data_IF_409584175991
#
_entry.id   IF_409584175991
#
_cell.length_a   1.000
_cell.length_b   1.000
_cell.length_c   1.000
_cell.angle_alpha   90.00
_cell.angle_beta   90.00
_cell.angle_gamma   90.00
#
_symmetry.space_group_name_H-M   'P 1'
#
loop_
_entity.id
_entity.type
_entity.pdbx_description
1 polymer ?
#
# COMPACT_ATOMS: atom_id res chain seq x y z
N UNK A 1 10.13 6.79 -9.62
CA UNK A 1 12.16 6.10 -9.67
C UNK A 1 11.70 4.77 -9.04
N UNK A 2 10.61 4.84 -8.52
CA UNK A 2 10.16 3.28 -7.19
C UNK A 2 10.01 2.03 -8.36
N UNK A 3 8.98 2.18 -9.62
CA UNK A 3 8.23 1.58 -10.10
C UNK A 3 9.39 0.29 -10.74
N UNK A 4 10.41 0.50 -11.44
CA UNK A 4 11.42 -0.37 -12.88
C UNK A 4 12.17 -1.39 -11.52
N UNK A 5 12.28 -1.48 -10.56
CA UNK A 5 12.86 -2.90 -9.93
C UNK A 5 11.69 -3.31 -9.23
N UNK A 6 10.34 -2.89 -9.26
CA UNK A 6 9.56 -3.63 -8.61
C UNK A 6 8.22 -3.94 -9.19
N UNK A 7 8.76 -3.40 -10.99
CA UNK A 7 7.76 -4.62 -11.73
C UNK A 7 8.28 -5.88 -12.41
N UNK A 8 7.63 -6.52 -13.10
CA UNK A 8 8.19 -8.04 -13.59
C UNK A 8 8.69 -7.48 -14.68
N UNK A 9 9.72 -8.03 -15.38
CA UNK A 9 10.62 -7.69 -16.31
C UNK A 9 9.93 -7.33 -17.68
N UNK A 10 9.07 -8.14 -17.96
CA UNK A 10 8.08 -7.56 -18.77
C UNK A 10 7.08 -6.50 -18.86
N UNK A 11 6.63 -6.29 -17.69
CA UNK A 11 5.87 -4.98 -17.30
C UNK A 11 6.81 -3.31 -17.56
N UNK A 12 8.13 -4.16 -17.03
CA UNK A 12 8.90 -3.20 -16.86
C UNK A 12 9.89 -2.53 -18.61
N UNK A 13 9.23 -3.64 -19.64
CA UNK A 13 10.21 -3.58 -20.97
C UNK A 13 8.66 -2.55 -21.79
N UNK A 14 7.27 -2.68 -21.06
CA UNK A 14 6.23 -2.04 -21.92
C UNK A 14 6.05 -0.51 -21.92
N UNK A 15 7.19 -0.47 -19.96
CA UNK A 15 7.05 1.07 -19.63
C UNK A 15 7.82 1.76 -20.87
N UNK A 16 9.61 1.37 -20.89
CA UNK A 16 10.41 2.45 -21.49
C UNK A 16 9.94 2.99 -22.77
N UNK A 17 8.87 2.63 -23.34
CA UNK A 17 8.75 2.66 -24.78
C UNK A 17 7.30 3.00 -25.33
N UNK A 18 6.42 3.65 -24.71
CA UNK A 18 5.35 3.95 -24.65
C UNK A 18 5.14 4.81 -23.77
N UNK A 19 4.84 6.18 -24.25
CA UNK A 19 4.07 7.71 -24.27
C UNK A 19 2.62 7.57 -23.94
N UNK A 20 2.13 6.84 -24.91
CA UNK A 20 0.93 7.05 -25.30
C UNK A 20 -0.27 6.78 -24.11
N UNK A 21 -1.54 7.44 -24.28
CA UNK A 21 -3.19 7.67 -23.37
C UNK A 21 -3.20 6.05 -23.42
N UNK A 22 -3.26 5.09 -24.43
CA UNK A 22 -3.73 4.20 -24.86
C UNK A 22 -2.82 3.00 -23.53
N UNK A 23 -2.07 3.22 -23.52
CA UNK A 23 -0.90 2.66 -23.05
C UNK A 23 -1.25 2.84 -21.54
N UNK A 24 -1.01 3.62 -21.59
CA UNK A 24 -1.31 4.12 -19.89
C UNK A 24 -2.51 3.57 -19.07
N UNK A 25 -4.00 3.47 -20.07
CA UNK A 25 -4.65 2.50 -19.43
C UNK A 25 -4.38 1.10 -19.08
N UNK A 26 -3.96 0.83 -20.45
CA UNK A 26 -3.60 -0.74 -20.46
C UNK A 26 -3.08 -1.35 -18.93
N UNK A 27 -2.08 -0.32 -18.93
CA UNK A 27 -1.65 -0.53 -17.76
C UNK A 27 -1.68 -0.47 -16.73
N UNK A 28 -3.03 0.51 -16.23
CA UNK A 28 -3.59 0.90 -15.27
C UNK A 28 -4.50 -0.25 -14.74
N UNK A 29 -5.25 -1.11 -15.75
CA UNK A 29 -6.37 -1.40 -15.67
C UNK A 29 -5.98 -2.83 -16.15
N UNK A 30 -4.99 -3.67 -16.85
CA UNK A 30 -4.95 -4.66 -16.60
C UNK A 30 -3.82 -5.16 -16.50
N UNK A 31 -2.15 -4.85 -17.09
CA UNK A 31 -1.16 -4.81 -16.92
C UNK A 31 -0.51 -4.93 -15.31
N UNK A 32 -0.51 -3.72 -14.91
CA UNK A 32 -0.47 -3.57 -12.92
C UNK A 32 -1.15 -4.74 -12.15
N UNK A 33 -2.85 -4.56 -11.97
CA UNK A 33 -3.34 -5.94 -11.38
C UNK A 33 -2.74 -7.03 -11.67
N UNK A 34 -2.37 -7.73 -13.02
CA UNK A 34 -2.02 -8.66 -13.40
C UNK A 34 -0.39 -8.82 -12.49
N UNK A 35 0.53 -8.17 -12.62
CA UNK A 35 1.85 -8.01 -11.82
C UNK A 35 1.55 -8.21 -10.44
N UNK A 36 0.32 -7.53 -10.24
CA UNK A 36 0.23 -7.52 -8.46
C UNK A 36 0.00 -8.57 -7.92
N UNK A 37 -1.13 -9.46 -8.76
CA UNK A 37 -1.63 -11.10 -8.63
C UNK A 37 -0.74 -11.77 -8.65
N UNK A 38 -0.07 -12.13 -9.44
CA UNK A 38 1.24 -12.41 -9.99
C UNK A 38 2.42 -12.76 -8.81
N UNK A 39 2.53 -11.70 -8.61
CA UNK A 39 3.10 -11.14 -6.47
C UNK A 39 2.65 -12.25 -5.92
N UNK A 40 1.40 -11.78 -5.54
CA UNK A 40 0.45 -12.29 -4.10
C UNK A 40 0.31 -13.71 -4.54
N UNK A 41 0.80 -14.42 -6.02
CA UNK A 41 0.75 -16.05 -5.78
C UNK A 41 2.24 -16.08 -5.53
N UNK A 42 3.34 -15.58 -5.90
CA UNK A 42 4.61 -15.99 -5.58
C UNK A 42 4.69 -15.88 -4.25
N UNK A 43 4.37 -15.13 -3.61
CA UNK A 43 4.39 -14.41 -1.97
C UNK A 43 3.71 -15.91 -1.25
N UNK A 44 2.38 -16.35 -1.59
CA UNK A 44 2.22 -17.38 -1.03
C UNK A 44 2.87 -18.75 -1.41
N UNK A 45 3.47 -18.74 -2.79
CA UNK A 45 4.09 -20.06 -3.07
C UNK A 45 5.17 -20.25 -1.91
N UNK A 46 5.83 -19.33 -2.22
CA UNK A 46 7.14 -19.20 -1.75
C UNK A 46 7.19 -19.01 0.22
N UNK A 47 5.68 -18.95 0.83
CA UNK A 47 6.03 -18.43 1.96
C UNK A 47 5.03 -18.98 2.45
N UNK A 48 4.77 -20.44 2.33
CA UNK A 48 3.40 -21.58 2.99
C UNK A 48 3.67 -21.19 4.52
N UNK A 49 2.77 -20.57 5.35
CA UNK A 49 2.42 -20.24 6.76
C UNK A 49 2.88 -19.20 6.85
N UNK A 50 3.67 -18.13 5.94
CA UNK A 50 3.81 -16.75 6.91
C UNK A 50 2.02 -16.32 7.25
N UNK A 51 1.86 -15.83 8.40
CA UNK A 51 0.87 -14.84 8.68
C UNK A 51 1.15 -13.53 8.58
N UNK A 52 2.21 -12.81 8.80
CA UNK A 52 2.55 -11.60 8.57
C UNK A 52 3.14 -11.23 7.54
N UNK A 53 2.60 -10.15 6.77
CA UNK A 53 3.55 -9.92 5.60
C UNK A 53 3.68 -8.37 5.53
N UNK A 54 4.47 -7.67 6.01
CA UNK A 54 4.85 -6.17 5.56
C UNK A 54 4.43 -5.45 4.28
N UNK A 55 4.11 -5.14 3.97
CA UNK A 55 4.38 -3.92 2.66
C UNK A 55 4.54 -2.47 2.51
N UNK A 56 5.98 -2.13 2.39
CA UNK A 56 6.58 -0.66 2.53
C UNK A 56 5.21 -0.17 1.47
N UNK A 57 4.74 0.67 1.73
CA UNK A 57 3.56 1.37 0.58
C UNK A 57 2.28 0.92 -0.16
N UNK A 58 1.45 0.91 0.30
CA UNK A 58 0.48 0.13 -0.44
C UNK A 58 0.20 0.96 -1.36
N UNK A 59 -0.37 0.71 -2.77
CA UNK A 59 -1.04 1.64 -3.87
C UNK A 59 -1.87 2.03 -3.47
N UNK A 60 -2.22 3.62 -3.73
CA UNK A 60 -3.24 3.93 -3.13
C UNK A 60 -4.26 4.48 -4.15
N UNK A 61 -3.36 4.66 -5.43
CA UNK A 61 -4.44 5.34 -6.71
C UNK A 61 -5.80 5.00 -7.04
N UNK A 62 -6.16 3.49 -7.21
CA UNK A 62 -6.94 3.28 -7.44
C UNK A 62 -8.38 3.73 -6.50
N UNK A 63 -8.04 4.12 -5.77
CA UNK A 63 -8.50 4.34 -4.13
C UNK A 63 -9.65 5.84 -4.41
N UNK A 64 -7.92 6.84 -4.78
CA UNK A 64 -8.58 8.31 -5.02
C UNK A 64 -9.89 8.05 -5.71
N UNK A 65 -10.33 9.34 -5.45
CA UNK A 65 -11.55 10.28 -6.31
C UNK A 65 -12.53 9.09 -6.94
N UNK A 66 -12.71 8.04 -6.18
CA UNK A 66 -13.78 7.15 -7.14
C UNK A 66 -15.19 7.89 -7.68
N UNK A 67 -15.64 8.54 -6.98
CA UNK A 67 -16.94 9.35 -7.13
C UNK A 67 -16.65 10.59 -8.61
N UNK A 68 -15.28 10.55 -8.38
CA UNK A 68 -15.22 11.51 -9.71
C UNK A 68 -14.75 10.81 -10.70
N UNK A 69 -14.82 9.57 -10.61
CA UNK A 69 -13.71 8.88 -11.97
C UNK A 69 -14.91 7.89 -13.03
N UNK A 70 -16.51 8.35 -12.46
CA UNK A 70 -17.52 7.64 -12.79
C UNK A 70 -17.34 6.16 -12.95
N UNK A 71 -17.80 5.51 -14.09
CA UNK A 71 -17.89 4.19 -14.60
C UNK A 71 -16.55 3.58 -14.30
N UNK A 72 -15.48 4.19 -15.18
CA UNK A 72 -14.08 3.55 -15.03
C UNK A 72 -13.29 3.75 -13.67
N UNK A 73 -13.14 4.59 -12.76
CA UNK A 73 -13.36 4.59 -11.65
C UNK A 73 -14.04 3.87 -10.66
N UNK A 74 -15.41 3.48 -11.32
CA UNK A 74 -15.84 1.99 -10.21
C UNK A 74 -14.93 0.80 -10.32
N UNK A 75 -14.96 0.73 -12.12
CA UNK A 75 -14.33 -0.86 -12.44
C UNK A 75 -12.79 -0.54 -11.92
N UNK A 76 -11.98 0.19 -11.40
CA UNK A 76 -11.10 0.17 -11.22
C UNK A 76 -10.92 0.10 -9.86
N UNK A 77 -11.88 0.64 -8.94
CA UNK A 77 -12.03 0.16 -7.16
C UNK A 77 -12.07 -1.51 -7.34
N UNK A 78 -13.22 -1.89 -8.35
CA UNK A 78 -13.10 -3.12 -8.20
C UNK A 78 -12.56 -4.34 -8.49
N UNK A 79 -11.44 -3.80 -9.72
CA UNK A 79 -10.54 -4.84 -9.96
C UNK A 79 -8.93 -4.71 -9.06
N UNK A 80 -8.92 -3.54 -8.26
CA UNK A 80 -7.97 -3.76 -7.14
C UNK A 80 -8.51 -4.04 -5.61
N UNK A 81 -9.61 -4.32 -5.42
CA UNK A 81 -9.80 -4.65 -4.55
C UNK A 81 -9.83 -6.40 -4.33
N UNK A 82 -10.03 -7.04 -5.69
CA UNK A 82 -10.05 -8.06 -5.80
C UNK A 82 -8.20 -8.78 -5.83
N UNK A 83 -7.64 -7.89 -6.28
CA UNK A 83 -6.24 -8.10 -6.35
C UNK A 83 -5.51 -7.77 -5.38
N UNK A 84 -5.59 -6.86 -4.72
CA UNK A 84 -4.86 -6.33 -3.33
C UNK A 84 -5.31 -7.09 -2.11
N UNK A 85 -4.25 -7.59 -1.08
CA UNK A 85 -4.83 -7.83 -0.15
C UNK A 85 -5.76 -6.74 0.75
N UNK A 86 -7.01 -7.25 1.16
CA UNK A 86 -7.46 -5.95 2.84
C UNK A 86 -6.49 -6.20 3.48
N UNK A 87 -6.21 -5.54 4.14
CA UNK A 87 -5.16 -5.22 4.70
C UNK A 87 -5.72 -5.10 6.49
N UNK A 88 -5.17 -5.96 7.68
CA UNK A 88 -5.70 -5.75 8.92
C UNK A 88 -5.07 -4.27 9.36
N UNK A 89 -4.32 -3.78 9.50
CA UNK A 89 -3.92 -2.98 9.59
C UNK A 89 -3.08 -2.06 8.76
N UNK A 90 -3.13 -1.18 9.11
CA UNK A 90 -2.40 0.21 7.87
C UNK A 90 -1.44 0.99 9.08
N UNK A 91 -0.19 1.41 8.57
CA UNK A 91 0.20 2.53 9.10
C UNK A 91 0.35 3.97 8.32
N UNK A 92 -0.08 4.64 8.80
CA UNK A 92 0.13 5.94 7.94
C UNK A 92 1.51 6.94 8.75
N UNK A 93 2.20 7.40 8.26
CA UNK A 93 3.32 8.15 8.50
C UNK A 93 3.20 9.43 7.93
N UNK A 94 3.00 10.50 8.81
CA UNK A 94 2.86 12.08 8.57
C UNK A 94 4.24 12.66 9.00
N UNK A 95 4.24 14.04 8.32
CA UNK A 95 5.05 14.96 9.05
C UNK A 95 4.76 16.30 8.90
N UNK A 96 5.66 17.67 9.32
CA UNK A 96 5.00 19.26 8.76
C UNK A 96 5.77 18.72 7.56
N UNK A 97 4.73 19.32 6.59
CA UNK A 97 5.23 19.95 5.38
C UNK A 97 6.38 20.92 4.66
N UNK A 98 6.09 21.67 5.63
CA UNK A 98 7.32 22.43 5.48
C UNK A 98 8.85 21.69 5.55
N UNK A 99 8.59 20.66 6.50
CA UNK A 99 10.44 20.13 6.82
C UNK A 99 10.15 19.17 6.04
N UNK A 100 9.38 18.17 5.42
CA UNK A 100 9.13 17.31 4.22
C UNK A 100 9.85 18.44 3.19
N UNK A 101 9.05 19.07 2.58
CA UNK A 101 9.17 20.11 0.90
C UNK A 101 10.92 20.17 1.16
N UNK A 102 11.44 20.74 2.17
CA UNK A 102 12.92 20.84 2.57
C UNK A 102 13.66 19.85 2.21
N UNK A 103 13.79 18.89 3.08
CA UNK A 103 14.20 17.59 2.65
C UNK A 103 14.54 17.08 1.34
N UNK A 104 12.76 17.19 0.50
CA UNK A 104 12.61 16.63 -0.99
C UNK A 104 13.37 17.78 -1.47
N UNK A 105 13.61 18.78 -1.32
CA UNK A 105 14.53 19.91 -2.27
C UNK A 105 13.52 20.30 -3.79
N UNK A 106 12.71 19.30 -4.17
CA UNK A 106 11.98 19.62 -5.74
C UNK A 106 10.20 20.10 -5.21
N UNK A 107 9.62 20.07 -4.02
CA UNK A 107 8.42 19.98 -4.11
C UNK A 107 7.89 20.87 -3.18
N UNK A 108 6.79 21.55 -3.67
CA UNK A 108 6.28 23.18 -2.71
C UNK A 108 5.66 22.79 -1.39
N UNK A 109 5.49 23.51 -0.33
CA UNK A 109 5.03 23.26 1.24
C UNK A 109 3.33 23.01 0.77
N UNK A 110 2.77 23.30 -0.22
CA UNK A 110 1.38 23.77 -0.72
C UNK A 110 1.10 21.77 -1.90
N UNK A 111 1.72 21.75 -2.13
CA UNK A 111 2.01 20.19 -3.15
C UNK A 111 1.90 19.03 -2.09
N UNK A 112 3.20 18.96 -0.96
CA UNK A 112 3.21 18.26 -0.24
C UNK A 112 2.29 18.15 0.78
N UNK A 113 1.29 19.24 1.78
CA UNK A 113 0.27 18.74 1.97
C UNK A 113 -0.91 18.31 1.47
N UNK A 114 -1.01 18.48 -0.13
CA UNK A 114 -2.21 17.87 -0.72
C UNK A 114 -1.53 16.19 -0.72
N UNK A 115 -0.62 16.07 -0.68
CA UNK A 115 0.20 14.61 -0.83
C UNK A 115 -0.22 13.75 0.33
N UNK A 116 -0.33 14.47 1.37
CA UNK A 116 -0.14 14.22 3.06
C UNK A 116 -1.80 13.96 3.22
N UNK A 117 -2.68 14.91 2.75
CA UNK A 117 -4.40 14.57 2.63
C UNK A 117 -4.82 13.48 2.36
N UNK A 118 -4.37 13.32 0.90
CA UNK A 118 -4.69 12.63 -0.54
C UNK A 118 -4.40 11.15 0.01
N UNK A 119 -3.09 10.63 1.28
CA UNK A 119 -2.47 9.90 1.66
C UNK A 119 -3.35 9.10 2.73
N UNK A 120 -3.72 10.61 3.48
CA UNK A 120 -4.35 10.06 4.82
C UNK A 120 -6.17 10.00 4.38
N UNK A 121 -6.48 10.30 3.14
CA UNK A 121 -7.99 9.60 2.94
C UNK A 121 -7.97 8.51 1.86
N UNK A 122 -7.04 7.88 1.35
CA UNK A 122 -6.68 6.63 1.36
C UNK A 122 -6.44 5.66 2.67
N UNK A 123 -5.49 5.76 3.45
CA UNK A 123 -4.79 4.93 4.53
C UNK A 123 -6.63 5.45 5.34
N UNK A 124 -7.41 5.98 5.36
CA UNK A 124 -8.46 5.90 6.24
C UNK A 124 -9.73 4.75 5.36
N UNK A 125 -10.08 5.04 4.15
CA UNK A 125 -10.54 4.34 3.54
C UNK A 125 -9.78 2.86 3.32
N UNK A 126 -8.79 2.19 3.24
CA UNK A 126 -7.95 1.09 2.98
C UNK A 126 -8.07 0.54 4.54
N UNK A 127 -7.80 0.88 5.83
CA UNK A 127 -7.76 0.97 6.97
C UNK A 127 -8.68 0.75 8.22
N UNK A 128 -9.84 0.19 7.17
CA UNK A 128 -11.32 0.42 8.33
C UNK A 128 -11.10 -0.69 9.54
N UNK A 129 -10.35 -1.15 9.15
CA UNK A 129 -9.74 -2.57 10.58
C UNK A 129 -9.11 -1.75 11.48
N UNK A 130 -7.82 -1.53 10.77
CA UNK A 130 -7.08 -0.58 12.43
C UNK A 130 -6.05 0.59 11.16
N UNK A 131 -6.52 1.65 11.35
CA UNK A 131 -5.79 2.76 11.25
C UNK A 131 -4.62 3.22 12.49
N UNK A 132 -3.27 3.44 12.35
CA UNK A 132 -2.25 3.92 13.18
C UNK A 132 -1.74 4.95 12.32
N UNK A 133 -1.61 6.10 13.29
CA UNK A 133 -1.22 7.15 12.21
C UNK A 133 -0.02 7.67 13.10
N UNK A 134 1.23 8.19 12.91
CA UNK A 134 2.28 8.35 13.28
C UNK A 134 2.86 9.66 12.77
N UNK A 135 3.33 10.91 13.54
CA UNK A 135 4.11 12.33 13.24
C UNK A 135 5.47 11.76 13.33
N UNK A 136 6.17 11.73 12.10
CA UNK A 136 7.41 11.69 12.17
C UNK A 136 8.25 13.14 12.40
N UNK A 137 8.16 13.74 12.47
CA UNK A 137 8.44 15.35 13.22
C UNK A 137 8.45 15.19 14.31
N UNK A 138 7.43 15.03 15.06
CA UNK A 138 7.01 14.84 16.53
C UNK A 138 7.91 13.50 17.12
N UNK A 139 8.19 12.68 16.87
CA UNK A 139 8.58 11.40 17.45
C UNK A 139 9.86 10.60 16.22
N UNK A 140 10.69 10.80 17.12
CA UNK A 140 11.95 9.85 16.48
C UNK A 140 11.79 8.21 15.74
N UNK A 141 12.54 7.78 15.05
CA UNK A 141 11.66 6.58 14.37
C UNK A 141 12.12 5.37 15.21
N UNK A 142 12.40 5.72 16.41
CA UNK A 142 12.31 4.46 17.77
C UNK A 142 10.73 4.59 18.22
N UNK A 143 10.79 5.67 18.63
CA UNK A 143 9.34 6.29 19.09
C UNK A 143 8.34 5.58 18.02
N UNK A 144 8.31 5.85 16.54
CA UNK A 144 7.38 5.15 16.23
C UNK A 144 6.72 3.92 16.11
N UNK A 145 8.21 3.50 15.55
CA UNK A 145 8.35 1.98 16.25
C UNK A 145 7.51 1.65 17.20
N UNK A 146 7.87 2.74 18.83
CA UNK A 146 7.13 1.70 19.50
C UNK A 146 5.44 2.02 20.12
N UNK A 147 5.23 2.96 18.89
CA UNK A 147 3.90 3.45 18.42
C UNK A 147 2.96 1.98 18.16
N UNK A 148 3.80 2.06 16.64
CA UNK A 148 3.39 0.60 16.00
C UNK A 148 2.86 -0.84 16.77
N UNK A 149 4.53 -0.83 17.47
CA UNK A 149 4.02 -2.10 18.59
C UNK A 149 3.43 -2.33 19.59
N UNK A 150 3.09 -1.43 20.52
CA UNK A 150 2.04 -1.03 21.24
C UNK A 150 0.52 -1.11 20.85
N UNK A 151 0.19 -0.83 19.37
CA UNK A 151 -0.86 -0.64 18.95
C UNK A 151 -0.97 -2.43 18.23
N UNK A 152 -0.22 -3.50 17.71
CA UNK A 152 0.38 -4.61 17.61
C UNK A 152 -0.41 -5.29 18.90
N UNK A 153 0.19 -5.38 19.69
CA UNK A 153 0.10 -5.42 21.21
C UNK A 153 -1.10 -5.74 21.87
N UNK A 154 -1.89 -4.63 21.67
CA UNK A 154 -3.08 -4.03 22.09
C UNK A 154 -4.41 -4.75 21.40
N UNK A 155 -4.18 -5.02 20.02
CA UNK A 155 -5.04 -5.90 19.40
C UNK A 155 -4.81 -6.84 19.25
N UNK A 156 -5.53 -7.68 20.25
CA UNK A 156 -5.56 -9.13 20.77
C UNK A 156 -6.55 -9.73 19.33
N UNK A 157 -7.19 -9.68 18.11
CA UNK A 157 -7.66 -9.91 17.20
C UNK A 157 -6.46 -10.32 16.16
N UNK A 158 -5.78 -8.52 15.54
CA UNK A 158 -4.52 -8.81 15.25
C UNK A 158 -3.61 -9.87 15.56
N UNK A 159 -3.34 -10.08 16.84
CA UNK A 159 -2.27 -11.03 17.34
C UNK A 159 -2.42 -12.28 16.97
N UNK A 160 -4.11 -13.09 17.65
CA UNK A 160 -4.44 -14.25 16.96
C UNK A 160 -4.46 -14.47 15.22
N UNK A 161 -4.72 -13.68 14.56
CA UNK A 161 -4.77 -13.69 12.73
C UNK A 161 -3.58 -13.94 12.87
N UNK A 162 -2.66 -13.11 13.31
CA UNK A 162 -1.09 -13.73 13.04
C UNK A 162 -0.23 -14.25 13.80
N UNK A 163 -0.23 -14.40 14.90
CA UNK A 163 0.81 -15.63 15.64
C UNK A 163 -0.49 -16.87 16.42
N UNK A 164 -1.27 -17.43 15.58
CA UNK A 164 -1.70 -18.72 16.37
C UNK A 164 -0.77 -20.05 16.02
N UNK A 165 -0.97 -20.69 17.11
CA UNK A 165 0.04 -21.96 16.32
C UNK A 165 -0.05 -22.13 15.50
N UNK A 166 0.29 -23.00 14.39
CA UNK A 166 0.06 -23.57 12.98
C UNK A 166 -0.22 -24.88 14.15
N UNK A 167 -1.96 -25.17 13.74
CA UNK A 167 -1.93 -26.82 14.28
C UNK A 167 -1.42 -27.50 12.51
N UNK A 168 -0.31 -28.02 12.83
CA UNK A 168 0.14 -29.01 11.98
C UNK A 168 -1.25 -30.40 11.91
N UNK A 169 -2.12 -29.86 11.68
CA UNK A 169 -2.78 -30.96 10.96
C UNK A 169 -2.22 -31.55 10.17
N UNK A 170 -1.23 -32.67 10.18
CA UNK A 170 -0.52 -33.64 9.43
C UNK A 170 -1.01 -34.09 7.54
N UNK A 171 -0.23 -33.16 6.88
CA UNK A 171 -0.41 -33.52 5.98
C UNK A 171 0.70 -35.13 5.92
N UNK A 172 -0.16 -36.24 6.08
CA UNK A 172 0.13 -37.35 5.77
C UNK A 172 -0.26 -37.83 4.34
#
# INVERSE_FOLDING_TARGET
MGEKNWALPFVGAFFSNSSSRVCNILYRYFLYPLDLLLRRLVLWKNNPGRRLILIDRFPGFPFFDVEKKGFLGVLLNFIYKLVLPSPEMVVFLHGDAEEISQRQQEESVNFTKRNQDKFLAVAKHIGKKKLVVANTTENSSKEVVDIVAKNIFEDTSFIKNCFRPISFRQYK
#
